data_IF_491290894383
#
_entry.id   IF_491290894383
#
_cell.length_a   1.000
_cell.length_b   1.000
_cell.length_c   1.000
_cell.angle_alpha   90.00
_cell.angle_beta   90.00
_cell.angle_gamma   90.00
#
_symmetry.space_group_name_H-M   'P 1'
#
loop_
_entity.id
_entity.type
_entity.pdbx_description
1 polymer ?
#
# COMPACT_ATOMS: atom_id res chain seq x y z
N UNK A 1 6.91 16.28 -42.27
CA UNK A 1 5.36 16.47 -41.59
C UNK A 1 5.96 15.57 -40.01
N UNK A 2 5.33 15.37 -39.22
CA UNK A 2 5.43 14.71 -38.02
C UNK A 2 4.59 13.26 -38.29
N UNK A 3 4.94 12.57 -38.43
CA UNK A 3 4.29 10.97 -38.30
C UNK A 3 3.30 11.01 -37.35
N UNK A 4 2.21 11.23 -37.26
CA UNK A 4 1.75 11.44 -35.30
C UNK A 4 1.30 9.43 -35.31
N UNK A 5 2.32 9.05 -34.58
CA UNK A 5 2.17 7.26 -34.08
C UNK A 5 0.51 6.95 -33.50
N UNK A 6 -0.41 6.76 -34.26
CA UNK A 6 -1.00 6.75 -33.62
C UNK A 6 -1.79 5.56 -32.05
N UNK A 7 -1.06 4.33 -32.50
CA UNK A 7 -0.84 3.08 -32.08
C UNK A 7 0.31 3.39 -30.57
N UNK A 8 1.09 4.71 -30.73
CA UNK A 8 1.72 4.85 -29.57
C UNK A 8 1.26 5.70 -28.75
N UNK A 9 0.39 6.49 -29.28
CA UNK A 9 -0.83 7.35 -28.34
C UNK A 9 -1.80 6.49 -27.89
N UNK A 10 -2.29 5.93 -28.65
CA UNK A 10 -3.69 4.66 -27.92
C UNK A 10 -2.65 3.95 -26.48
N UNK A 11 -1.74 3.08 -26.76
CA UNK A 11 -1.00 2.67 -25.50
C UNK A 11 -0.81 3.47 -24.50
N UNK A 12 -0.17 4.58 -24.89
CA UNK A 12 0.25 5.21 -24.05
C UNK A 12 -1.40 5.98 -22.79
N UNK A 13 -2.30 6.64 -23.57
CA UNK A 13 -3.53 6.32 -23.25
C UNK A 13 -4.19 5.15 -21.81
N UNK A 14 -4.15 3.73 -22.80
CA UNK A 14 -4.41 2.70 -21.89
C UNK A 14 -3.51 2.41 -21.01
N UNK A 15 -2.02 2.77 -21.10
CA UNK A 15 -1.27 2.66 -20.06
C UNK A 15 -1.45 3.99 -18.81
N UNK A 16 -1.67 5.10 -19.28
CA UNK A 16 -1.85 6.05 -17.98
C UNK A 16 -3.32 5.57 -17.43
N UNK A 17 -4.28 4.84 -18.27
CA UNK A 17 -5.80 4.85 -17.54
C UNK A 17 -5.92 3.22 -16.75
N UNK A 18 -4.61 2.26 -17.08
CA UNK A 18 -4.55 1.41 -16.52
C UNK A 18 -3.66 1.93 -14.91
N UNK A 19 -2.57 2.72 -14.88
CA UNK A 19 -1.59 3.43 -13.65
C UNK A 19 -2.15 4.12 -12.71
N UNK A 20 -3.65 4.96 -13.56
CA UNK A 20 -4.42 5.67 -12.64
C UNK A 20 -5.54 4.91 -12.28
N UNK A 21 -6.29 4.14 -12.58
CA UNK A 21 -7.33 3.03 -12.07
C UNK A 21 -6.79 2.53 -10.45
N UNK A 22 -5.70 2.12 -11.04
CA UNK A 22 -4.91 1.10 -9.85
C UNK A 22 -4.18 1.97 -8.41
N UNK A 23 -3.99 3.05 -9.37
CA UNK A 23 -3.50 4.46 -7.91
C UNK A 23 -5.33 5.05 -7.41
N UNK A 24 -6.23 4.97 -8.12
CA UNK A 24 -7.45 5.36 -7.26
C UNK A 24 -8.24 4.12 -6.83
N UNK A 25 -7.51 3.12 -6.75
CA UNK A 25 -8.11 1.73 -6.43
C UNK A 25 -7.29 1.82 -4.74
N UNK A 26 -5.96 1.66 -4.76
CA UNK A 26 -5.18 0.73 -4.08
C UNK A 26 -4.39 2.44 -3.09
N UNK A 27 -4.86 3.58 -3.21
CA UNK A 27 -4.13 4.24 -2.43
C UNK A 27 -5.26 4.25 -1.21
N UNK A 28 -6.37 4.97 -1.61
CA UNK A 28 -7.53 4.37 -0.63
C UNK A 28 -7.38 3.93 -0.18
N UNK A 29 -7.80 2.82 -0.70
CA UNK A 29 -7.78 1.03 0.45
C UNK A 29 -7.03 0.66 1.16
N UNK A 30 -5.35 1.44 0.97
CA UNK A 30 -4.39 1.16 2.14
C UNK A 30 -4.43 2.03 3.01
N UNK A 31 -4.71 3.03 2.41
CA UNK A 31 -4.82 4.14 4.06
C UNK A 31 -5.94 4.29 5.06
N UNK A 32 -7.51 4.22 3.90
CA UNK A 32 -8.59 3.28 4.86
C UNK A 32 -8.17 2.62 5.78
N UNK A 33 -8.03 1.28 5.16
CA UNK A 33 -7.80 -0.21 6.15
C UNK A 33 -6.74 0.85 7.11
N UNK A 34 -5.70 1.42 6.87
CA UNK A 34 -4.60 1.17 8.10
C UNK A 34 -5.86 2.18 9.24
N UNK A 35 -6.44 3.41 8.84
CA UNK A 35 -7.00 4.06 9.72
C UNK A 35 -8.10 3.02 10.81
N UNK A 36 -8.96 2.45 9.68
CA UNK A 36 -9.39 1.76 10.24
C UNK A 36 -9.19 0.27 11.23
N UNK A 37 -7.97 -0.17 10.97
CA UNK A 37 -7.42 -1.02 12.00
C UNK A 37 -6.58 -0.22 13.04
N UNK A 38 -6.45 1.13 12.81
CA UNK A 38 -5.78 1.84 14.22
C UNK A 38 -7.03 1.98 15.14
N UNK A 39 -8.41 2.27 14.54
CA UNK A 39 -9.68 2.65 15.51
C UNK A 39 -10.02 1.17 16.05
N UNK A 40 -9.90 -0.04 15.00
CA UNK A 40 -10.49 -1.26 15.94
C UNK A 40 -9.50 -1.76 16.84
N UNK A 41 -8.18 -1.54 17.32
CA UNK A 41 -6.97 -1.83 17.88
C UNK A 41 -7.56 -1.11 19.12
N UNK A 42 -7.84 0.55 18.79
CA UNK A 42 -7.99 1.55 19.80
C UNK A 42 -9.24 1.20 20.98
N UNK A 43 -9.85 0.19 19.83
CA UNK A 43 -11.72 -0.05 20.52
C UNK A 43 -10.89 -1.26 21.62
N UNK A 44 -10.09 -2.28 21.03
CA UNK A 44 -9.75 -3.21 21.73
C UNK A 44 -9.15 -3.14 23.19
N UNK A 45 -8.20 -1.95 22.90
CA UNK A 45 -7.10 -1.79 23.87
C UNK A 45 -8.12 -1.26 25.33
N UNK A 46 -9.26 -0.52 24.89
CA UNK A 46 -10.17 0.10 25.98
C UNK A 46 -11.31 -1.17 26.44
N UNK A 47 -11.64 -2.13 25.47
CA UNK A 47 -12.78 -3.23 25.89
C UNK A 47 -12.22 -4.15 26.38
N UNK A 48 -11.15 -4.54 25.86
CA UNK A 48 -10.03 -5.78 26.34
C UNK A 48 -10.93 -7.11 26.08
N UNK A 49 -12.09 -6.90 24.94
CA UNK A 49 -12.81 -7.84 24.08
C UNK A 49 -12.24 -8.54 22.80
N UNK A 50 -11.80 -9.92 23.01
CA UNK A 50 -11.04 -10.96 22.23
C UNK A 50 -11.64 -10.86 20.89
N UNK A 51 -12.77 -10.54 20.30
CA UNK A 51 -13.50 -10.60 19.13
C UNK A 51 -13.39 -9.36 18.28
N UNK A 52 -12.89 -8.21 18.64
CA UNK A 52 -12.32 -6.93 18.07
C UNK A 52 -10.92 -7.23 17.90
N UNK A 53 -10.06 -7.46 18.05
CA UNK A 53 -8.79 -8.63 18.14
C UNK A 53 -8.83 -9.75 16.60
N UNK A 54 -10.04 -10.26 16.90
CA UNK A 54 -9.91 -11.17 15.70
C UNK A 54 -9.74 -10.04 14.08
N UNK A 55 -11.12 -9.02 14.39
CA UNK A 55 -11.60 -8.65 13.20
C UNK A 55 -10.15 -7.72 13.00
N UNK A 56 -9.28 -7.52 13.65
CA UNK A 56 -8.28 -6.65 13.40
C UNK A 56 -7.13 -7.30 12.88
N UNK A 57 -6.74 -8.42 13.54
CA UNK A 57 -5.90 -9.95 13.00
C UNK A 57 -6.31 -9.79 11.23
N UNK A 58 -7.86 -10.13 10.84
CA UNK A 58 -8.15 -10.82 9.73
C UNK A 58 -8.21 -9.33 8.53
N UNK A 59 -8.32 -7.80 8.85
CA UNK A 59 -8.01 -6.82 8.30
C UNK A 59 -6.16 -6.62 8.16
N UNK A 60 -5.82 -6.67 9.02
CA UNK A 60 -3.96 -6.31 9.13
C UNK A 60 -3.37 -7.44 8.10
N UNK A 61 -3.73 -9.04 8.46
CA UNK A 61 -3.10 -9.90 7.29
C UNK A 61 -3.25 -9.08 5.88
N UNK A 62 -4.76 -8.97 5.62
CA UNK A 62 -5.29 -7.80 4.30
C UNK A 62 -4.64 -6.89 3.88
N UNK A 63 -4.04 -6.33 4.63
CA UNK A 63 -2.94 -4.80 4.86
C UNK A 63 -1.85 -5.23 4.49
N UNK A 64 -1.38 -6.69 5.00
CA UNK A 64 0.42 -6.49 4.57
C UNK A 64 0.04 -7.29 3.60
N UNK A 65 -0.05 -8.52 3.25
CA UNK A 65 -0.43 -8.22 1.89
C UNK A 65 -0.30 -7.75 0.55
N UNK A 66 -1.61 -6.52 0.52
CA UNK A 66 -1.16 -5.34 -0.37
C UNK A 66 -0.39 -4.30 -0.37
N UNK A 67 0.27 -3.98 0.97
CA UNK A 67 1.33 -3.70 1.53
C UNK A 67 2.81 -3.99 0.77
N UNK A 68 2.90 -5.28 0.76
CA UNK A 68 4.34 -6.25 0.14
C UNK A 68 3.72 -6.01 -1.07
N UNK A 69 3.06 -5.90 -1.71
CA UNK A 69 2.98 -6.18 -3.67
C UNK A 69 3.24 -4.95 -4.17
N UNK A 70 2.64 -3.50 -3.48
CA UNK A 70 2.91 -2.41 -3.33
C UNK A 70 4.59 -2.11 -3.30
N UNK A 71 5.18 -2.32 -2.09
CA UNK A 71 6.73 -2.29 -1.95
C UNK A 71 6.99 -2.74 -3.14
N UNK A 72 7.08 -4.26 -3.47
CA UNK A 72 7.60 -5.05 -4.97
C UNK A 72 7.63 -3.94 -6.12
N UNK A 73 6.47 -3.71 -6.49
CA UNK A 73 6.06 -2.70 -7.67
C UNK A 73 7.13 -1.24 -7.60
N UNK A 74 7.16 -0.54 -6.69
CA UNK A 74 7.77 0.71 -6.59
C UNK A 74 8.98 0.09 -6.65
N UNK A 75 9.56 -1.15 -6.11
CA UNK A 75 11.86 -1.70 -5.88
C UNK A 75 11.27 -1.55 -7.39
N UNK A 76 10.54 -2.17 -8.70
CA UNK A 76 11.02 -2.08 -9.99
C UNK A 76 11.50 -0.51 -10.54
N UNK A 77 11.45 0.02 -9.96
CA UNK A 77 11.77 1.65 -10.32
C UNK A 77 13.08 2.26 -9.57
N UNK A 78 13.71 1.73 -8.57
CA UNK A 78 15.06 1.93 -8.12
C UNK A 78 16.15 1.47 -9.21
N UNK A 79 17.52 2.14 -8.83
CA UNK A 79 18.59 1.92 -9.21
C UNK A 79 18.93 2.22 -10.84
N UNK A 80 18.78 3.22 -11.04
CA UNK A 80 18.48 4.23 -12.54
C UNK A 80 17.66 3.70 -13.12
N UNK A 81 16.71 2.15 -13.35
CA UNK A 81 16.01 1.52 -14.33
C UNK A 81 15.36 2.55 -15.21
N UNK A 82 14.91 2.19 -16.30
CA UNK A 82 14.26 2.84 -17.09
C UNK A 82 12.86 2.46 -16.45
N UNK A 83 11.92 3.64 -15.91
CA UNK A 83 10.52 3.12 -15.64
C UNK A 83 9.76 2.99 -16.71
N UNK A 84 10.33 3.48 -17.99
CA UNK A 84 9.56 2.72 -19.31
C UNK A 84 11.24 2.72 -20.34
N UNK A 85 11.48 1.76 -20.46
CA UNK A 85 12.26 1.37 -21.25
C UNK A 85 11.70 2.06 -22.99
N UNK A 86 12.48 2.59 -24.05
CA UNK A 86 12.06 3.27 -25.08
C UNK A 86 12.63 1.92 -26.22
N UNK A 87 11.96 1.31 -26.88
CA UNK A 87 12.55 0.70 -28.05
C UNK A 87 12.50 0.85 -29.30
N UNK A 88 12.78 2.70 -29.46
CA UNK A 88 13.11 3.36 -30.68
C UNK A 88 14.53 4.11 -30.28
N UNK A 89 14.71 4.84 -29.30
CA UNK A 89 16.17 5.61 -28.87
C UNK A 89 16.07 5.26 -27.21
N UNK A 90 17.38 4.50 -26.89
CA UNK A 90 17.68 4.47 -25.44
C UNK A 90 17.92 5.77 -24.24
N UNK A 91 18.14 6.66 -25.33
CA UNK A 91 18.72 7.75 -24.80
C UNK A 91 16.87 8.40 -24.06
N UNK A 92 16.40 8.46 -24.81
CA UNK A 92 14.39 8.76 -24.40
C UNK A 92 13.52 7.94 -23.46
N UNK A 93 14.22 6.99 -22.82
CA UNK A 93 14.30 6.07 -21.82
C UNK A 93 13.35 7.27 -20.67
N UNK A 94 11.94 6.75 -20.14
CA UNK A 94 12.04 7.61 -18.92
C UNK A 94 12.97 7.08 -17.90
N UNK A 95 13.03 7.75 -17.23
CA UNK A 95 14.09 7.19 -15.37
C UNK A 95 13.14 8.55 -14.60
N UNK A 96 13.60 7.97 -13.47
CA UNK A 96 12.79 8.77 -12.00
C UNK A 96 13.43 10.00 -12.47
N UNK A 97 15.03 10.57 -13.35
CA UNK A 97 15.21 11.67 -12.92
C UNK A 97 14.70 12.69 -14.04
N UNK A 98 13.95 12.14 -15.47
CA UNK A 98 13.23 12.89 -16.21
C UNK A 98 11.40 13.11 -16.30
N UNK A 99 10.95 12.27 -15.77
CA UNK A 99 9.82 12.07 -15.08
C UNK A 99 9.08 12.71 -14.10
N UNK A 100 10.45 13.28 -13.15
CA UNK A 100 9.98 13.97 -12.18
C UNK A 100 8.83 15.20 -12.13
N UNK A 101 8.03 15.18 -10.81
CA UNK A 101 7.21 16.52 -10.94
C UNK A 101 8.47 17.69 -11.06
N UNK A 102 7.66 18.97 -10.79
CA UNK A 102 8.28 20.19 -10.35
C UNK A 102 9.28 19.89 -8.98
N UNK A 103 10.18 20.87 -8.44
CA UNK A 103 10.98 21.10 -7.29
C UNK A 103 10.54 21.33 -6.24
N UNK A 104 9.19 22.46 -6.49
CA UNK A 104 8.23 22.55 -5.31
C UNK A 104 7.01 21.13 -5.22
N UNK A 105 6.71 20.48 -5.39
CA UNK A 105 5.91 18.91 -5.16
C UNK A 105 7.10 18.34 -4.74
N UNK A 106 7.56 17.75 -5.37
CA UNK A 106 9.17 16.91 -4.84
C UNK A 106 9.20 17.30 -3.23
N UNK A 107 9.40 18.57 -3.02
CA UNK A 107 10.06 19.07 -1.86
C UNK A 107 8.90 18.76 -0.95
N UNK A 108 7.63 18.94 -1.23
CA UNK A 108 6.16 18.53 -0.43
C UNK A 108 5.96 17.50 0.22
N UNK A 109 6.51 16.36 -0.96
CA UNK A 109 5.77 15.09 -0.83
C UNK A 109 7.31 14.29 -0.33
N UNK A 110 8.36 15.19 -0.62
CA UNK A 110 9.43 14.23 0.77
C UNK A 110 9.53 14.55 2.72
N UNK A 111 8.38 16.07 2.47
CA UNK A 111 8.32 16.23 4.25
C UNK A 111 6.77 15.03 4.17
N UNK A 112 6.33 14.91 3.50
CA UNK A 112 4.95 14.15 3.61
C UNK A 112 5.67 12.55 4.16
N UNK A 113 6.34 11.68 3.19
CA UNK A 113 7.46 11.03 3.58
C UNK A 113 7.57 10.56 4.80
N UNK A 114 8.63 11.93 4.61
CA UNK A 114 8.98 11.62 6.56
C UNK A 114 7.98 10.84 8.12
N UNK A 115 6.87 11.26 7.51
CA UNK A 115 5.86 10.33 8.66
C UNK A 115 5.53 9.18 8.19
N UNK A 116 6.23 8.60 7.45
CA UNK A 116 6.10 7.11 6.43
C UNK A 116 6.65 6.39 8.12
N UNK A 117 8.09 6.59 8.69
CA UNK A 117 8.51 5.54 9.69
C UNK A 117 7.56 5.54 10.97
N UNK A 118 7.05 6.62 11.40
CA UNK A 118 5.90 6.77 12.62
C UNK A 118 4.67 5.58 12.43
N UNK A 119 4.19 6.17 11.01
CA UNK A 119 3.07 4.65 10.98
C UNK A 119 3.37 3.26 10.82
N UNK A 120 4.97 2.86 10.05
CA UNK A 120 5.65 1.82 9.88
C UNK A 120 5.70 1.69 11.67
N UNK A 121 6.36 1.90 12.12
CA UNK A 121 6.30 1.57 13.61
C UNK A 121 5.35 1.48 14.71
N UNK A 122 3.85 2.53 14.10
CA UNK A 122 3.00 1.99 15.30
C UNK A 122 2.39 0.68 15.02
N UNK A 123 2.36 0.28 13.40
CA UNK A 123 1.65 -1.05 12.87
C UNK A 123 2.44 -2.36 13.32
N UNK A 124 4.11 -1.77 13.61
CA UNK A 124 4.78 -3.02 14.33
C UNK A 124 4.45 -3.23 15.66
N UNK A 125 4.09 -2.12 16.46
CA UNK A 125 3.98 -2.22 17.75
C UNK A 125 2.51 -2.92 17.79
N UNK A 126 1.62 -2.78 17.04
CA UNK A 126 0.29 -3.65 16.77
C UNK A 126 0.48 -4.82 16.68
N UNK A 127 1.16 -5.17 15.75
CA UNK A 127 1.48 -6.71 15.34
C UNK A 127 2.25 -7.50 16.42
N UNK A 128 2.89 -7.04 17.17
CA UNK A 128 3.77 -7.24 18.53
C UNK A 128 3.06 -7.85 19.49
N UNK A 129 1.57 -7.02 20.02
CA UNK A 129 0.91 -6.96 20.51
C UNK A 129 -0.25 -8.32 20.58
N UNK A 130 -0.57 -8.39 19.04
CA UNK A 130 -1.47 -8.88 18.22
C UNK A 130 -0.92 -10.49 18.63
N UNK A 131 0.49 -10.81 18.01
CA UNK A 131 0.65 -12.33 18.43
C UNK A 131 1.34 -12.74 19.67
N UNK A 132 1.27 -11.84 20.39
CA UNK A 132 2.08 -11.94 22.15
C UNK A 132 0.88 -13.01 22.78
N UNK A 133 -0.48 -13.61 21.98
CA UNK A 133 -0.85 -14.23 22.69
C UNK A 133 -1.15 -15.18 21.65
N UNK A 134 -1.07 -16.66 22.00
CA UNK A 134 -1.46 -17.69 21.25
C UNK A 134 -2.67 -18.25 21.49
N UNK A 135 -3.08 -18.31 20.18
CA UNK A 135 -4.32 -19.11 20.13
C UNK A 135 -4.61 -20.32 20.18
N UNK A 136 -5.26 -20.62 20.91
CA UNK A 136 -5.54 -22.11 22.21
C UNK A 136 -6.57 -23.10 20.89
N UNK A 137 -6.46 -24.01 20.85
CA UNK A 137 -7.37 -25.19 19.99
C UNK A 137 -8.56 -25.00 21.06
N UNK A 138 -8.74 -24.93 22.43
CA UNK A 138 -9.58 -24.79 23.23
C UNK A 138 -10.80 -23.89 23.54
N UNK A 139 -10.45 -22.36 22.35
CA UNK A 139 -11.30 -21.49 22.13
C UNK A 139 -11.91 -22.23 20.94
N UNK A 140 -12.09 -22.86 19.90
CA UNK A 140 -12.70 -23.28 19.06
C UNK A 140 -13.81 -24.20 19.59
N UNK A 141 -13.38 -25.23 20.49
CA UNK A 141 -14.85 -26.02 20.86
C UNK A 141 -15.41 -25.51 21.89
N UNK A 142 -15.75 -24.20 22.53
CA UNK A 142 -16.35 -23.85 23.21
C UNK A 142 -17.81 -23.24 22.47
N UNK A 143 -18.54 -24.02 21.82
CA UNK A 143 -19.45 -23.54 21.10
C UNK A 143 -21.00 -22.99 21.55
N UNK A 144 -20.86 -23.29 22.67
CA UNK A 144 -22.20 -22.66 23.49
C UNK A 144 -22.05 -20.82 23.81
N UNK A 145 -21.47 -20.22 23.96
CA UNK A 145 -21.46 -18.73 23.49
C UNK A 145 -21.35 -18.17 22.24
N UNK A 146 -23.00 -18.56 21.51
CA UNK A 146 -23.33 -17.43 20.87
C UNK A 146 -22.95 -15.75 20.83
N UNK A 147 -21.54 -15.48 21.23
CA UNK A 147 -21.45 -13.92 21.32
C UNK A 147 -20.68 -14.36 19.36
N UNK A 148 -20.41 -14.85 18.50
CA UNK A 148 -19.81 -14.76 17.18
C UNK A 148 -20.64 -13.93 16.53
#
# INVERSE_FOLDING_TARGET
MNHIDWELVNWSRAQFALTAMYHWMFVPLTLGTTFMIAIMETIYVKTQDEKWKEITKFWMKLFGINFTIWMLLISVGFNNTACYPSTYDLQSSLTISNASSSEFTLRTMSYVSLMIPFVVGYIAMVWRKIDSRKISSSEFENSENHTY
#
